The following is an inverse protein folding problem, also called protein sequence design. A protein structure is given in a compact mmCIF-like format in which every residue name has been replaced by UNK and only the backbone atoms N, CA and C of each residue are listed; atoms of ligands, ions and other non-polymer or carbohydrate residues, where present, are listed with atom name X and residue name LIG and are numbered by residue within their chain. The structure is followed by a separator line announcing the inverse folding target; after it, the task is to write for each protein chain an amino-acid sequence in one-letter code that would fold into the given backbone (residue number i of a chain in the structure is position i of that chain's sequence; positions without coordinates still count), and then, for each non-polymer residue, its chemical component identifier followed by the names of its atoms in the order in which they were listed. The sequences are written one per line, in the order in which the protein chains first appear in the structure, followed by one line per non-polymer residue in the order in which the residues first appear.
data_IF_465836351990
#
_entry.id   IF_465836351990
#
_cell.length_a   1.000
_cell.length_b   1.000
_cell.length_c   1.000
_cell.angle_alpha   90.00
_cell.angle_beta   90.00
_cell.angle_gamma   90.00
#
_symmetry.space_group_name_H-M   'P 1'
#
loop_
_entity.id
_entity.type
_entity.pdbx_description
1 polymer ?
#
# COMPACT_ATOMS: atom_id res chain seq x y z
N UNK A 1 14.04 -28.34 21.77
CA UNK A 1 12.51 -28.78 21.22
C UNK A 1 11.98 -27.39 21.22
N UNK A 2 11.75 -26.91 20.03
CA UNK A 2 10.91 -25.76 19.84
C UNK A 2 9.62 -26.61 19.16
N UNK A 3 8.51 -25.36 19.65
CA UNK A 3 7.32 -25.83 19.76
C UNK A 3 7.11 -25.41 18.37
N UNK A 4 6.63 -26.40 17.41
CA UNK A 4 6.22 -25.78 15.82
C UNK A 4 4.79 -25.75 16.13
N UNK A 5 4.28 -23.98 16.10
CA UNK A 5 3.53 -23.64 15.74
C UNK A 5 2.78 -24.28 14.48
N UNK A 6 1.29 -24.71 15.19
CA UNK A 6 0.75 -24.99 14.13
C UNK A 6 0.00 -24.03 13.47
N UNK A 7 0.93 -23.68 12.29
CA UNK A 7 -0.25 -22.50 11.42
C UNK A 7 -1.26 -23.50 10.70
N UNK A 8 -2.47 -23.02 11.67
CA UNK A 8 -3.45 -23.20 10.66
C UNK A 8 -3.78 -23.18 9.51
N UNK A 9 -4.58 -24.35 8.76
CA UNK A 9 -5.03 -24.25 7.55
C UNK A 9 -5.04 -22.54 6.94
N UNK A 10 -4.71 -21.92 5.91
CA UNK A 10 -4.56 -20.72 5.65
C UNK A 10 -4.32 -20.86 4.32
N UNK A 11 -4.87 -21.20 3.55
CA UNK A 11 -4.97 -21.61 2.02
C UNK A 11 -4.27 -20.21 1.26
N UNK A 12 -3.25 -20.31 0.86
CA UNK A 12 -2.40 -18.99 0.56
C UNK A 12 -3.12 -18.05 -0.40
N UNK A 13 -4.28 -16.84 -0.62
CA UNK A 13 -3.96 -15.62 -1.00
C UNK A 13 -4.64 -15.91 -2.26
N UNK A 14 -5.69 -16.79 -1.85
CA UNK A 14 -6.50 -17.19 -3.57
C UNK A 14 -7.77 -15.75 -3.72
N UNK A 15 -8.08 -15.44 -4.88
CA UNK A 15 -9.30 -14.76 -5.32
C UNK A 15 -10.42 -14.97 -4.11
N UNK A 16 -10.60 -16.06 -4.44
CA UNK A 16 -11.85 -16.63 -3.45
C UNK A 16 -11.30 -15.82 -2.34
N UNK A 17 -10.60 -16.00 -1.36
CA UNK A 17 -10.38 -15.73 0.03
C UNK A 17 -10.46 -14.01 0.06
N UNK A 18 -9.65 -13.46 -0.84
CA UNK A 18 -9.95 -12.00 -0.98
C UNK A 18 -11.30 -11.76 -1.18
N UNK A 19 -12.15 -12.17 -2.04
CA UNK A 19 -13.66 -12.16 -1.75
C UNK A 19 -14.69 -12.65 -1.13
N UNK A 20 -14.17 -12.79 -0.28
CA UNK A 20 -14.85 -13.76 1.04
C UNK A 20 -15.72 -12.25 2.08
N UNK A 21 -17.16 -12.88 2.31
CA UNK A 21 -17.74 -11.91 2.66
C UNK A 21 -17.38 -11.19 4.08
N UNK A 22 -16.65 -11.98 4.58
CA UNK A 22 -16.21 -11.32 6.18
C UNK A 22 -14.91 -10.37 6.11
N UNK A 23 -13.63 -10.86 4.89
CA UNK A 23 -12.94 -10.03 4.28
C UNK A 23 -13.11 -8.73 4.09
N UNK A 24 -14.31 -8.65 2.81
CA UNK A 24 -15.10 -7.63 2.28
C UNK A 24 -15.47 -6.72 3.21
N UNK A 25 -16.19 -7.38 4.49
CA UNK A 25 -17.14 -6.44 5.16
C UNK A 25 -15.66 -5.58 6.12
N UNK A 26 -14.43 -6.49 6.59
CA UNK A 26 -13.60 -6.02 7.30
C UNK A 26 -12.78 -5.17 6.24
N UNK A 27 -12.67 -4.62 5.32
CA UNK A 27 -12.38 -4.01 4.45
C UNK A 27 -13.17 -2.81 3.94
N UNK A 28 -14.39 -2.74 4.00
CA UNK A 28 -15.29 -1.53 3.94
C UNK A 28 -15.01 -0.57 5.11
N UNK A 29 -14.98 -1.44 6.44
CA UNK A 29 -14.59 -1.27 7.71
C UNK A 29 -13.59 -0.28 7.51
N UNK A 30 -12.54 -0.66 6.74
CA UNK A 30 -10.96 0.36 6.78
C UNK A 30 -11.38 1.48 5.93
N UNK A 31 -12.19 1.23 5.00
CA UNK A 31 -12.19 2.37 4.08
C UNK A 31 -13.05 3.51 4.50
N UNK A 32 -14.51 2.53 4.95
CA UNK A 32 -15.01 3.56 5.98
C UNK A 32 -14.59 4.97 6.74
N UNK A 33 -13.79 4.01 7.86
CA UNK A 33 -12.98 4.89 8.78
C UNK A 33 -11.88 5.70 8.04
N UNK A 34 -11.07 5.46 7.51
CA UNK A 34 -10.32 6.16 6.72
C UNK A 34 -10.74 7.74 5.99
N UNK A 35 -12.57 7.36 5.78
CA UNK A 35 -13.36 8.67 4.94
C UNK A 35 -12.53 9.55 4.02
N UNK A 36 -11.84 8.73 3.18
CA UNK A 36 -11.04 9.58 1.75
C UNK A 36 -11.70 9.74 1.14
N UNK A 37 -11.76 11.06 0.19
CA UNK A 37 -12.52 12.05 -0.59
C UNK A 37 -13.12 11.12 -2.08
N UNK A 38 -13.60 11.25 -2.54
CA UNK A 38 -14.41 11.03 -3.69
C UNK A 38 -13.55 10.65 -5.18
N UNK A 39 -13.33 9.50 -5.66
CA UNK A 39 -12.94 9.37 -6.67
C UNK A 39 -13.32 10.21 -8.06
N UNK A 40 -12.55 9.68 -9.27
CA UNK A 40 -13.31 10.45 -10.51
C UNK A 40 -14.88 10.30 -10.43
N UNK A 41 -15.37 9.29 -9.93
CA UNK A 41 -16.80 9.50 -9.97
C UNK A 41 -17.68 10.09 -9.55
N UNK A 42 -16.69 10.76 -8.35
CA UNK A 42 -17.61 11.74 -7.49
C UNK A 42 -18.13 11.21 -6.62
N UNK A 43 -18.15 9.80 -6.13
CA UNK A 43 -18.86 9.07 -5.21
C UNK A 43 -18.21 8.93 -4.01
N UNK A 44 -18.90 9.59 -2.87
CA UNK A 44 -18.24 9.34 -1.43
C UNK A 44 -18.39 7.66 -0.68
N UNK A 45 -18.28 7.21 0.22
CA UNK A 45 -18.88 6.35 1.41
C UNK A 45 -19.94 5.76 1.00
N UNK A 46 -21.02 7.09 1.38
CA UNK A 46 -22.18 6.57 1.14
C UNK A 46 -23.14 6.82 0.39
N UNK A 47 -22.76 7.09 -0.75
CA UNK A 47 -23.17 6.92 -2.05
C UNK A 47 -22.95 6.03 -2.73
N UNK A 48 -21.61 5.72 -2.35
CA UNK A 48 -20.95 3.82 -3.25
C UNK A 48 -22.08 2.94 -2.37
N UNK A 49 -21.99 3.08 -1.67
CA UNK A 49 -22.35 1.53 -0.84
C UNK A 49 -23.71 0.58 -1.40
N UNK A 50 -24.80 1.50 -1.61
CA UNK A 50 -25.64 0.64 -2.68
C UNK A 50 -25.71 0.17 -3.64
N UNK A 51 -24.80 1.43 -4.40
CA UNK A 51 -24.05 0.53 -5.94
C UNK A 51 -23.50 -0.58 -6.06
N UNK A 52 -22.62 -0.37 -5.01
CA UNK A 52 -21.61 -1.76 -4.83
C UNK A 52 -22.63 -2.56 -4.81
N UNK A 53 -23.52 -2.84 -3.94
CA UNK A 53 -24.70 -3.76 -3.33
C UNK A 53 -25.40 -4.23 -4.52
N UNK A 54 -25.59 -3.50 -5.17
CA UNK A 54 -26.64 -3.59 -6.77
C UNK A 54 -25.52 -3.64 -7.94
N UNK A 55 -24.50 -3.50 -7.88
CA UNK A 55 -23.36 -3.98 -8.36
C UNK A 55 -22.91 -4.90 -8.65
N UNK A 56 -22.29 -5.82 -7.57
CA UNK A 56 -21.66 -6.63 -6.92
C UNK A 56 -21.48 -8.09 -7.80
N UNK A 57 -23.04 -8.69 -8.01
CA UNK A 57 -22.67 -9.87 -8.38
C UNK A 57 -21.94 -9.74 -10.05
N UNK A 58 -22.02 -8.75 -10.52
CA UNK A 58 -21.39 -8.39 -11.65
C UNK A 58 -19.89 -7.79 -11.86
N UNK A 59 -19.55 -7.22 -10.53
CA UNK A 59 -18.12 -7.06 -10.14
C UNK A 59 -17.31 -8.50 -9.72
N UNK A 60 -18.25 -8.91 -9.19
CA UNK A 60 -17.38 -10.15 -8.62
C UNK A 60 -17.37 -11.13 -9.68
N UNK A 61 -18.20 -11.76 -10.63
CA UNK A 61 -18.12 -11.88 -11.81
C UNK A 61 -16.76 -11.72 -12.74
N UNK A 62 -16.81 -10.38 -12.78
CA UNK A 62 -15.48 -9.64 -13.66
C UNK A 62 -14.06 -10.00 -12.66
N UNK A 63 -14.24 -9.92 -11.92
CA UNK A 63 -12.78 -10.06 -10.89
C UNK A 63 -12.82 -11.30 -10.77
N UNK A 64 -13.35 -12.59 -10.55
CA UNK A 64 -13.06 -13.79 -10.76
C UNK A 64 -12.61 -14.17 -12.38
N UNK A 65 -12.91 -13.55 -13.41
CA UNK A 65 -12.70 -14.21 -14.82
C UNK A 65 -11.37 -13.11 -14.37
N UNK A 66 -10.95 -12.20 -13.95
CA UNK A 66 -9.85 -11.16 -14.83
C UNK A 66 -10.14 -10.53 -15.43
N UNK A 67 -11.22 -10.02 -15.39
CA UNK A 67 -11.79 -9.21 -16.51
C UNK A 67 -12.08 -7.95 -15.71
N UNK A 68 -12.16 -7.33 -14.21
CA UNK A 68 -12.15 -6.20 -13.82
C UNK A 68 -11.20 -5.58 -14.30
N UNK A 69 -11.37 -4.09 -14.70
CA UNK A 69 -10.60 -2.70 -14.90
C UNK A 69 -10.93 -2.09 -13.75
N UNK A 70 -10.13 -1.73 -13.00
CA UNK A 70 -9.92 -0.60 -12.15
C UNK A 70 -10.71 0.46 -12.53
N UNK A 71 -11.16 2.23 -12.24
CA UNK A 71 -11.36 2.79 -12.78
C UNK A 71 -10.12 3.66 -12.41
N UNK A 72 -10.04 5.12 -13.16
CA UNK A 72 -9.03 6.15 -13.54
C UNK A 72 -9.12 6.87 -11.57
N UNK A 73 -7.73 7.29 -11.42
CA UNK A 73 -7.54 7.87 -10.94
C UNK A 73 -7.47 8.92 -10.39
N UNK A 74 -8.31 9.95 -9.35
CA UNK A 74 -8.63 11.36 -9.61
C UNK A 74 -7.48 12.48 -9.03
N UNK A 75 -6.56 13.18 -9.71
CA UNK A 75 -5.41 13.38 -9.89
C UNK A 75 -6.22 14.75 -8.96
N UNK A 76 -5.20 15.19 -7.16
CA UNK A 76 -5.39 15.90 -6.62
C UNK A 76 -3.98 16.99 -6.29
N UNK A 77 -4.27 17.97 -6.15
CA UNK A 77 -3.05 18.58 -6.17
C UNK A 77 -3.32 19.80 -4.89
N UNK A 78 -2.23 19.12 -4.03
CA UNK A 78 -2.21 19.77 -2.39
C UNK A 78 -0.66 20.07 -2.32
N UNK A 79 -0.83 21.51 -1.95
CA UNK A 79 0.78 22.27 -1.40
C UNK A 79 1.28 21.51 -0.60
N UNK A 80 2.93 21.41 -0.38
CA UNK A 80 3.58 20.77 0.49
C UNK A 80 3.79 21.61 1.68
N UNK A 81 4.17 21.25 2.81
CA UNK A 81 4.36 22.00 3.91
C UNK A 81 5.33 23.25 3.70
N UNK A 82 6.84 22.52 2.83
CA UNK A 82 8.30 23.73 2.66
C UNK A 82 8.06 24.10 1.52
N UNK A 83 7.11 24.42 0.19
CA UNK A 83 7.01 24.99 -0.26
C UNK A 83 6.63 23.90 -1.28
N UNK A 84 6.08 24.13 -3.04
CA UNK A 84 5.92 23.37 -4.19
C UNK A 84 4.64 22.32 -3.76
N UNK A 85 4.36 21.32 -4.86
CA UNK A 85 2.95 20.96 -5.35
C UNK A 85 2.96 19.36 -5.10
N UNK A 86 2.57 18.57 -4.41
CA UNK A 86 2.07 17.23 -4.41
C UNK A 86 1.20 16.84 -5.22
N UNK A 87 1.13 16.01 -6.39
CA UNK A 87 -0.18 15.71 -6.64
C UNK A 87 -0.84 14.09 -6.31
N UNK A 88 -1.54 13.97 -5.41
CA UNK A 88 -2.02 12.56 -4.73
C UNK A 88 -2.96 12.09 -6.07
N UNK A 89 -3.43 10.58 -6.25
CA UNK A 89 -4.16 10.14 -6.71
C UNK A 89 -5.09 9.21 -6.12
N UNK A 90 -6.47 9.63 -6.34
CA UNK A 90 -7.58 9.00 -5.37
C UNK A 90 -8.29 8.27 -6.51
N UNK A 91 -8.46 6.97 -5.86
CA UNK A 91 -9.41 5.69 -6.21
C UNK A 91 -10.62 6.01 -6.29
N UNK A 92 -11.63 5.06 -7.13
CA UNK A 92 -12.94 4.92 -6.33
C UNK A 92 -13.22 4.57 -5.60
N UNK A 93 -13.94 4.44 -4.79
CA UNK A 93 -14.50 3.89 -3.70
C UNK A 93 -14.62 2.29 -3.51
N UNK A 94 -15.11 1.65 -4.57
CA UNK A 94 -14.77 0.35 -4.43
C UNK A 94 -13.61 0.05 -4.98
N UNK A 95 -12.45 0.69 -5.68
CA UNK A 95 -11.27 0.35 -6.31
C UNK A 95 -10.18 0.18 -4.72
N UNK A 96 -10.85 1.54 -3.79
CA UNK A 96 -10.18 1.20 -2.36
C UNK A 96 -10.29 0.03 -1.79
N UNK A 97 -12.02 -0.40 -1.92
CA UNK A 97 -12.38 -1.46 -1.12
C UNK A 97 -11.86 -3.13 -1.64
N UNK A 98 -11.12 -3.08 -3.29
CA UNK A 98 -10.82 -3.82 -3.53
C UNK A 98 -9.42 -4.32 -3.13
N UNK A 99 -8.86 -3.20 -3.14
CA UNK A 99 -7.10 -2.70 -2.82
C UNK A 99 -7.01 -3.05 -1.46
N UNK A 100 -7.95 -2.64 -0.69
CA UNK A 100 -7.68 -3.03 1.01
C UNK A 100 -8.12 -4.87 1.88
N UNK A 101 -8.93 -5.02 0.59
CA UNK A 101 -9.40 -6.59 0.69
C UNK A 101 -8.12 -7.51 -0.02
N UNK A 102 -7.70 -6.76 -1.22
CA UNK A 102 -5.99 -8.09 -1.33
C UNK A 102 -5.06 -7.77 -0.54
N UNK A 103 -4.77 -6.24 0.24
CA UNK A 103 -4.54 -6.66 1.05
C UNK A 103 -4.23 -6.69 3.00
N UNK A 104 -5.41 -7.04 3.09
CA UNK A 104 -5.36 -7.76 4.08
C UNK A 104 -5.20 -9.23 4.16
N UNK A 105 -5.28 -9.98 2.89
CA UNK A 105 -4.74 -11.56 2.36
C UNK A 105 -3.47 -11.35 1.92
N UNK A 106 -2.61 -10.36 1.74
CA UNK A 106 -1.30 -10.58 1.15
C UNK A 106 -0.68 -10.39 2.24
N UNK A 107 -1.02 -9.40 3.02
CA UNK A 107 -0.12 -8.61 4.32
C UNK A 107 0.11 -9.72 5.21
N UNK A 108 -0.39 -10.66 5.30
CA UNK A 108 -0.07 -11.49 6.48
C UNK A 108 1.25 -12.62 5.95
N UNK A 109 0.97 -13.06 4.32
CA UNK A 109 2.35 -13.42 4.10
C UNK A 109 3.40 -12.79 4.02
N UNK A 110 3.37 -11.81 3.19
CA UNK A 110 4.84 -10.83 3.08
C UNK A 110 5.56 -9.90 4.75
N UNK A 111 4.71 -10.14 5.30
CA UNK A 111 4.88 -8.89 6.68
C UNK A 111 6.46 -10.05 7.57
N UNK A 112 6.10 -12.14 7.33
CA UNK A 112 7.48 -11.82 8.02
C UNK A 112 8.54 -11.96 7.24
N UNK A 113 8.78 -11.89 6.13
CA UNK A 113 9.67 -11.69 5.45
C UNK A 113 10.51 -10.01 5.05
N UNK A 114 9.95 -9.27 5.62
CA UNK A 114 9.96 -7.73 5.30
C UNK A 114 11.23 -7.16 7.02
N UNK A 115 12.68 -6.97 6.77
CA UNK A 115 13.82 -6.42 7.04
C UNK A 115 13.24 -5.94 8.22
N UNK A 116 13.29 -6.44 9.45
CA UNK A 116 13.10 -5.73 10.75
C UNK A 116 13.85 -4.00 11.34
N UNK A 117 14.43 -3.56 9.92
CA UNK A 117 14.82 -2.51 9.63
C UNK A 117 13.98 -1.79 8.41
N UNK A 118 12.72 -2.20 8.00
CA UNK A 118 11.84 -1.94 7.40
C UNK A 118 10.39 -1.08 8.20
N UNK A 119 10.86 -0.08 8.33
CA UNK A 119 9.54 0.72 8.99
C UNK A 119 8.33 1.45 8.50
N UNK A 120 8.31 1.84 7.12
CA UNK A 120 7.08 2.37 6.12
C UNK A 120 5.97 1.40 6.04
N UNK A 121 4.77 1.67 6.13
CA UNK A 121 3.97 1.30 5.57
C UNK A 121 3.53 0.09 6.08
N UNK A 122 3.77 -0.28 7.09
CA UNK A 122 3.78 -2.10 8.06
C UNK A 122 2.84 -1.77 9.12
N UNK A 123 2.07 -2.73 9.48
CA UNK A 123 1.13 -2.95 10.68
C UNK A 123 2.40 -2.68 12.15
N UNK A 124 2.26 -1.67 12.97
CA UNK A 124 2.81 -1.95 14.16
C UNK A 124 4.19 -1.16 14.21
N UNK A 125 4.17 -0.80 12.91
CA UNK A 125 5.94 -0.25 12.91
C UNK A 125 5.34 1.54 12.60
N UNK A 126 6.22 2.38 12.70
CA UNK A 126 6.13 4.01 12.61
C UNK A 126 7.56 4.10 12.50
N UNK A 127 7.40 5.47 12.02
CA UNK A 127 8.48 6.65 11.26
C UNK A 127 9.28 6.90 13.20
N UNK A 128 8.55 6.77 13.95
CA UNK A 128 9.33 6.82 15.52
C UNK A 128 10.50 5.74 15.74
N UNK A 129 9.89 4.35 15.36
CA UNK A 129 10.46 3.30 15.24
C UNK A 129 12.05 3.71 14.46
N UNK A 130 11.81 4.22 13.75
CA UNK A 130 12.90 4.12 12.91
C UNK A 130 14.08 5.17 13.59
N UNK A 131 13.44 6.43 13.74
CA UNK A 131 14.27 7.39 14.59
C UNK A 131 14.71 6.75 15.77
N UNK A 132 14.03 5.96 16.42
CA UNK A 132 14.42 5.13 17.54
C UNK A 132 15.74 4.23 17.43
N UNK A 133 15.89 3.78 16.19
CA UNK A 133 16.62 2.46 15.43
C UNK A 133 18.12 3.44 14.92
N UNK A 134 17.60 4.01 14.21
CA UNK A 134 19.17 5.61 13.94
C UNK A 134 19.60 6.12 15.40
N UNK A 135 19.01 6.56 15.72
CA UNK A 135 19.68 6.70 17.31
C UNK A 135 20.25 5.74 18.35
N UNK A 136 19.97 4.45 18.36
CA UNK A 136 20.59 3.35 18.80
C UNK A 136 22.05 3.20 17.94
N UNK A 137 22.00 3.43 16.31
CA UNK A 137 23.19 2.86 15.50
C UNK A 137 24.57 4.38 15.98
N UNK A 138 23.63 5.59 15.93
CA UNK A 138 24.62 6.53 16.52
C UNK A 138 25.54 6.47 17.42
N UNK A 139 24.46 6.04 18.67
CA UNK A 139 25.34 5.74 20.02
C UNK A 139 25.85 4.38 19.83
N UNK A 140 25.89 3.56 19.10
CA UNK A 140 26.87 2.69 18.95
C UNK A 140 28.14 2.86 18.33
N UNK A 141 28.56 4.68 17.52
CA UNK A 141 29.89 4.92 17.29
C UNK A 141 29.46 4.52 15.50
N UNK A 142 28.15 4.45 15.21
CA UNK A 142 28.13 4.91 13.82
C UNK A 142 27.68 6.00 12.95
N UNK A 143 28.71 7.09 12.77
CA UNK A 143 29.16 8.59 12.60
C UNK A 143 28.64 8.79 11.14
N UNK A 144 28.47 7.63 10.28
CA UNK A 144 27.98 8.16 9.11
C UNK A 144 26.82 7.55 8.81
N UNK A 145 25.92 8.46 7.53
CA UNK A 145 24.84 8.31 7.32
C UNK A 145 24.87 7.82 5.97
N UNK A 146 24.53 7.11 5.30
CA UNK A 146 24.39 7.14 3.54
C UNK A 146 22.54 7.51 3.65
N UNK A 147 22.65 8.83 3.21
CA UNK A 147 20.78 8.96 2.48
C UNK A 147 20.68 8.48 1.10
N UNK A 148 19.54 7.45 0.72
CA UNK A 148 19.48 7.21 -0.40
C UNK A 148 17.89 7.27 -0.79
N UNK A 149 18.02 8.09 -1.56
CA UNK A 149 16.12 8.29 -2.02
C UNK A 149 15.94 7.86 -3.22
N UNK A 150 14.84 7.23 -3.62
CA UNK A 150 14.66 6.67 -4.74
C UNK A 150 13.51 7.81 -5.73
N UNK A 151 14.23 8.59 -6.66
CA UNK A 151 13.28 9.12 -7.67
C UNK A 151 11.59 8.40 -8.26
N UNK A 152 10.28 9.05 -7.69
CA UNK A 152 9.13 8.80 -7.33
C UNK A 152 8.93 7.14 -7.82
N UNK A 153 8.66 6.21 -6.60
CA UNK A 153 8.42 5.10 -6.15
C UNK A 153 7.01 4.71 -7.19
N UNK A 154 6.76 5.36 -7.14
CA UNK A 154 4.79 5.07 -7.79
C UNK A 154 4.51 5.25 -9.14
N UNK A 155 5.97 6.10 -10.14
CA UNK A 155 5.18 6.00 -11.52
C UNK A 155 5.13 4.77 -12.06
N UNK A 156 4.20 4.28 -13.05
CA UNK A 156 4.17 2.95 -13.87
C UNK A 156 5.36 2.74 -14.32
N UNK A 157 5.94 1.37 -13.64
CA UNK A 157 6.98 0.62 -14.26
C UNK A 157 6.83 0.20 -15.57
N UNK A 158 7.18 0.97 -16.47
CA UNK A 158 6.74 0.47 -17.95
C UNK A 158 7.19 -0.62 -17.98
N UNK A 159 6.21 -1.67 -18.64
CA UNK A 159 6.07 -2.88 -18.50
C UNK A 159 7.01 -2.76 -20.21
N UNK A 160 8.24 -2.72 -20.10
CA UNK A 160 9.56 -3.56 -21.45
C UNK A 160 10.30 -4.51 -20.65
N UNK A 161 10.20 -5.76 -21.50
CA UNK A 161 11.13 -6.15 -21.87
C UNK A 161 12.66 -5.94 -22.59
N UNK A 162 13.55 -5.58 -21.75
CA UNK A 162 14.45 -5.54 -22.28
C UNK A 162 15.29 -4.53 -21.52
N UNK A 163 16.34 -4.79 -20.89
CA UNK A 163 17.61 -4.24 -20.40
C UNK A 163 17.71 -2.91 -19.56
N UNK A 164 17.45 -3.15 -18.58
CA UNK A 164 17.26 -2.44 -17.43
C UNK A 164 18.84 -1.75 -17.25
N UNK A 165 19.32 -0.75 -18.08
CA UNK A 165 19.91 0.43 -17.81
C UNK A 165 20.24 1.22 -16.63
N UNK A 166 20.66 1.06 -15.18
CA UNK A 166 20.79 1.78 -14.15
C UNK A 166 21.66 2.83 -14.15
N UNK A 167 20.74 3.90 -14.55
CA UNK A 167 21.11 5.59 -14.10
C UNK A 167 21.40 5.97 -12.86
N UNK A 168 22.34 5.55 -12.31
CA UNK A 168 22.32 5.78 -10.56
C UNK A 168 23.17 7.22 -11.16
N UNK A 169 21.94 8.36 -10.61
CA UNK A 169 22.70 10.02 -10.59
C UNK A 169 23.01 9.96 -9.00
N UNK A 170 24.31 9.54 -8.44
CA UNK A 170 25.19 9.70 -7.35
C UNK A 170 24.81 11.43 -6.88
N UNK A 171 23.88 11.49 -6.26
CA UNK A 171 23.88 12.85 -5.24
C UNK A 171 23.85 12.59 -3.95
N UNK A 172 24.96 12.22 -3.38
CA UNK A 172 25.61 12.28 -1.81
C UNK A 172 25.71 13.72 -1.70
N UNK A 173 24.53 13.75 -0.68
CA UNK A 173 24.73 14.22 0.41
C UNK A 173 25.33 13.79 1.85
N UNK A 174 26.41 14.01 2.28
CA UNK A 174 27.49 13.97 3.35
C UNK A 174 26.53 14.90 4.49
N UNK A 175 25.68 14.82 5.00
CA UNK A 175 25.31 15.61 6.85
C UNK A 175 26.03 15.02 7.80
N UNK A 176 26.81 16.09 7.80
CA UNK A 176 27.57 15.99 9.15
C UNK A 176 26.56 17.22 9.99
N UNK A 177 26.72 16.49 11.09
CA UNK A 177 26.25 17.17 12.51
C UNK A 177 27.57 17.45 13.27
#
# INVERSE_FOLDING_TARGET
MTAMRETGNMEPGTLESVLAKENLNAAWSQVKANDGAAGVDGMDVQRSLPRICQDWPRIEAALLAGRYLPAAVRAVTIPKPQGGERTLGIPTVLDRLIQQAIHQQLSPVWEPDFSEHSYGFRSGRSAHDAVRAAQGFIKAGKSWVIDLDLKSFLVPCSYYPLGCGLIVEETGKCIRH
#
